data_IF_099253131154
#
_entry.id   IF_099253131154
#
_cell.length_a   1.000
_cell.length_b   1.000
_cell.length_c   1.000
_cell.angle_alpha   90.00
_cell.angle_beta   90.00
_cell.angle_gamma   90.00
#
_symmetry.space_group_name_H-M   'P 1'
#
loop_
_entity.id
_entity.type
_entity.pdbx_description
1 polymer ?
#
# COMPACT_ATOMS: atom_id res chain seq x y z
N UNK A 1 1.11 4.43 18.48
CA UNK A 1 -0.76 4.61 18.31
C UNK A 1 -1.22 4.01 17.00
N UNK A 2 -1.53 2.98 16.89
CA UNK A 2 -2.34 2.24 15.46
C UNK A 2 -3.52 3.05 15.42
N UNK A 3 -3.05 3.90 14.38
CA UNK A 3 -4.49 4.32 13.86
C UNK A 3 -4.98 3.69 12.86
N UNK A 4 -6.25 2.92 13.12
CA UNK A 4 -6.80 2.11 12.88
C UNK A 4 -7.46 3.17 11.48
N UNK A 5 -6.62 2.33 10.37
CA UNK A 5 -7.48 2.58 9.15
C UNK A 5 -8.87 2.01 8.73
N UNK A 6 -9.88 2.72 8.26
CA UNK A 6 -11.16 1.87 7.90
C UNK A 6 -11.03 0.92 6.79
N UNK A 7 -11.87 0.19 7.11
CA UNK A 7 -11.94 -0.66 5.42
C UNK A 7 -11.71 0.37 4.42
N UNK A 8 -12.38 0.74 3.99
CA UNK A 8 -12.56 1.69 2.96
C UNK A 8 -10.99 2.41 2.75
N UNK A 9 -10.60 3.31 3.57
CA UNK A 9 -9.27 4.02 3.97
C UNK A 9 -8.25 3.01 2.95
N UNK A 10 -7.98 1.79 4.14
CA UNK A 10 -7.13 0.43 3.67
C UNK A 10 -7.18 -0.40 2.69
N UNK A 11 -8.42 -0.58 1.85
CA UNK A 11 -8.53 -0.50 0.40
C UNK A 11 -8.43 0.27 -0.53
N UNK A 12 -8.61 1.69 -0.34
CA UNK A 12 -8.29 2.77 -1.16
C UNK A 12 -6.54 2.73 -0.99
N UNK A 13 -6.00 2.28 0.16
CA UNK A 13 -4.17 2.78 0.16
C UNK A 13 -3.97 1.66 -0.69
N UNK A 14 -4.26 0.11 -0.19
CA UNK A 14 -3.84 -1.11 -1.21
C UNK A 14 -4.00 -0.82 -2.88
N UNK A 15 -4.97 -0.59 -3.21
CA UNK A 15 -5.50 -0.19 -4.60
C UNK A 15 -4.80 1.12 -5.49
N UNK A 16 -4.95 2.12 -4.62
CA UNK A 16 -3.47 3.24 -5.13
C UNK A 16 -2.40 2.89 -4.92
N UNK A 17 -1.77 1.96 -4.51
CA UNK A 17 -0.18 1.33 -4.48
C UNK A 17 0.02 0.68 -5.48
N UNK A 18 -1.25 -0.72 -5.69
CA UNK A 18 -0.94 -1.65 -6.35
C UNK A 18 -0.94 -0.92 -8.22
N UNK A 19 -1.87 0.22 -8.09
CA UNK A 19 -1.71 0.72 -9.45
C UNK A 19 -0.44 1.15 -9.86
N UNK A 20 0.45 2.23 -8.53
CA UNK A 20 1.52 2.19 -8.51
C UNK A 20 2.83 1.32 -9.21
N UNK A 21 2.55 0.48 -8.65
CA UNK A 21 3.58 -1.18 -9.06
C UNK A 21 3.30 -1.41 -9.93
N UNK A 22 1.88 -1.28 -11.21
CA UNK A 22 1.91 -1.44 -12.11
C UNK A 22 2.21 -0.85 -12.97
N UNK A 23 2.46 0.18 -12.76
CA UNK A 23 2.82 1.27 -13.46
C UNK A 23 4.71 1.34 -13.66
N UNK A 24 5.55 0.34 -13.10
CA UNK A 24 6.45 0.22 -12.12
C UNK A 24 7.52 1.08 -11.58
N UNK A 25 6.39 1.19 -10.46
CA UNK A 25 6.89 2.05 -9.78
C UNK A 25 7.87 1.19 -8.58
N UNK A 26 8.88 1.86 -8.17
CA UNK A 26 10.07 0.76 -6.91
C UNK A 26 8.92 0.49 -5.90
N UNK A 27 9.54 -0.86 -5.41
CA UNK A 27 9.20 -1.29 -4.10
C UNK A 27 9.97 -0.80 -3.27
N UNK A 28 9.49 -0.40 -1.52
CA UNK A 28 10.09 -0.37 -0.43
C UNK A 28 10.41 -1.25 0.12
N UNK A 29 9.52 -2.47 0.47
CA UNK A 29 9.98 -3.52 1.29
C UNK A 29 11.43 -4.23 0.64
N UNK A 30 12.60 -4.49 1.44
CA UNK A 30 13.42 -5.58 1.14
C UNK A 30 13.02 -6.99 0.79
N UNK A 31 12.54 -7.37 -0.36
CA UNK A 31 12.24 -8.42 -0.74
C UNK A 31 13.17 -9.19 -1.71
N UNK A 32 13.71 -10.73 -0.91
CA UNK A 32 14.50 -11.12 -1.84
C UNK A 32 13.82 -11.60 -3.18
N UNK A 33 14.90 -12.46 -4.37
CA UNK A 33 13.96 -12.49 -5.78
C UNK A 33 13.21 -13.68 -5.29
N UNK A 34 13.18 -14.69 -4.69
CA UNK A 34 12.48 -15.74 -3.78
C UNK A 34 11.23 -15.54 -3.60
N UNK A 35 11.42 -14.05 -2.80
CA UNK A 35 10.21 -13.49 -1.99
C UNK A 35 8.92 -12.78 -3.25
N UNK A 36 9.80 -12.30 -4.21
CA UNK A 36 9.03 -11.70 -5.09
C UNK A 36 8.07 -12.86 -6.14
N UNK A 37 9.31 -13.81 -6.55
CA UNK A 37 8.44 -14.93 -7.35
C UNK A 37 7.57 -15.82 -6.72
N UNK A 38 7.54 -15.94 -4.99
CA UNK A 38 6.09 -16.55 -4.20
C UNK A 38 5.48 -15.43 -4.82
N UNK A 39 5.14 -14.19 -4.92
CA UNK A 39 3.70 -13.48 -4.81
C UNK A 39 3.54 -13.38 -6.49
N UNK A 40 4.32 -13.98 -7.10
CA UNK A 40 4.05 -14.51 -8.63
C UNK A 40 4.30 -12.45 -9.22
N UNK A 41 4.95 -11.72 -8.57
CA UNK A 41 5.04 -10.20 -9.08
C UNK A 41 3.52 -9.57 -8.78
N UNK A 42 2.36 -10.37 -8.35
CA UNK A 42 1.47 -9.44 -8.42
C UNK A 42 1.52 -8.23 -7.62
N UNK A 43 1.14 -6.87 -8.12
CA UNK A 43 0.89 -5.87 -7.73
C UNK A 43 0.02 -5.58 -6.55
N UNK A 44 -0.92 -6.19 -6.37
CA UNK A 44 -1.88 -6.25 -5.20
C UNK A 44 -1.40 -7.17 -3.77
N UNK A 45 -0.12 -8.05 -3.97
CA UNK A 45 0.04 -8.73 -2.78
C UNK A 45 1.34 -8.12 -2.54
N UNK A 46 2.35 -7.74 -3.61
CA UNK A 46 3.16 -6.68 -3.21
C UNK A 46 2.57 -5.32 -2.25
N UNK A 47 1.46 -4.83 -2.60
CA UNK A 47 1.07 -3.67 -1.95
C UNK A 47 0.39 -3.78 -0.58
N UNK A 48 -0.37 -5.14 -0.34
CA UNK A 48 -0.73 -5.56 1.05
C UNK A 48 0.58 -5.89 2.05
N UNK A 49 1.69 -6.14 1.13
CA UNK A 49 3.00 -6.22 2.27
C UNK A 49 3.52 -5.18 2.87
N UNK A 50 3.75 -3.82 1.90
CA UNK A 50 3.86 -2.75 1.95
C UNK A 50 3.76 -2.26 3.27
N UNK A 51 1.76 -2.53 2.96
CA UNK A 51 0.79 -2.13 3.98
C UNK A 51 1.05 -2.37 5.39
N UNK A 52 1.58 -3.75 5.27
CA UNK A 52 1.66 -4.39 6.90
C UNK A 52 2.77 -4.59 6.91
N UNK A 53 4.16 -4.30 6.33
CA UNK A 53 5.47 -3.65 7.23
C UNK A 53 5.11 -2.12 7.34
N UNK A 54 4.12 -1.60 7.13
CA UNK A 54 4.01 -0.04 7.39
C UNK A 54 4.87 1.11 6.70
N UNK A 55 5.84 0.32 5.96
CA UNK A 55 6.44 1.16 4.59
C UNK A 55 5.69 1.83 3.46
N UNK A 56 4.56 1.81 3.70
CA UNK A 56 3.99 2.35 2.23
C UNK A 56 3.52 3.71 2.11
N UNK A 57 3.79 4.06 1.14
CA UNK A 57 4.67 5.87 0.89
C UNK A 57 3.15 6.52 0.74
N UNK A 58 2.24 6.11 1.10
CA UNK A 58 0.64 7.05 1.13
C UNK A 58 -0.22 7.07 2.47
N UNK A 59 -0.71 8.82 2.80
CA UNK A 59 -1.13 8.73 3.66
C UNK A 59 -2.91 9.39 3.38
N UNK A 60 -3.33 8.71 4.53
CA UNK A 60 -4.93 9.53 4.59
C UNK A 60 -5.00 10.45 5.07
N UNK A 61 -5.92 11.60 4.24
CA UNK A 61 -5.84 12.95 4.50
C UNK A 61 -7.90 12.96 4.79
N UNK A 62 -8.23 13.10 5.83
CA UNK A 62 -9.37 13.53 6.47
C UNK A 62 -10.21 14.37 6.39
N UNK A 63 -10.47 14.74 5.50
CA UNK A 63 -11.28 15.82 5.70
C UNK A 63 -12.57 16.17 6.16
N UNK A 64 -12.89 17.29 7.46
CA UNK A 64 -13.66 17.46 8.08
C UNK A 64 -14.41 18.39 7.55
N UNK A 65 -16.12 18.26 7.33
CA UNK A 65 -16.91 18.97 6.79
C UNK A 65 -16.70 20.60 7.35
N UNK A 66 -16.33 21.57 7.02
CA UNK A 66 -16.40 23.05 7.13
C UNK A 66 -14.58 23.30 6.63
N UNK A 67 -13.63 22.26 6.41
CA UNK A 67 -12.21 22.64 6.61
C UNK A 67 -12.28 23.28 5.32
N UNK A 68 -12.19 24.54 4.75
CA UNK A 68 -11.35 24.95 3.33
C UNK A 68 -10.12 24.55 3.19
#
# INVERSE_FOLDING_TARGET
MKEEYTKYEKARMIGSRALQLSMGAPFLIKMDQEDLEKVRFDPIEIAILEFDEGVLPITVRRPIAGAK
#
